data_IF_592216396918
#
_entry.id   IF_592216396918
#
_cell.length_a   1.000
_cell.length_b   1.000
_cell.length_c   1.000
_cell.angle_alpha   90.00
_cell.angle_beta   90.00
_cell.angle_gamma   90.00
#
_symmetry.space_group_name_H-M   'P 1'
#
loop_
_entity.id
_entity.type
_entity.pdbx_description
1 polymer ?
#
# COMPACT_ATOMS: atom_id res chain seq x y z
N UNK A 1 -4.37 18.48 -16.13
CA UNK A 1 -4.88 18.11 -14.93
C UNK A 1 -3.66 17.94 -13.89
N UNK A 2 -3.95 19.03 -12.41
CA UNK A 2 -3.31 18.59 -11.21
C UNK A 2 -3.88 17.35 -10.80
N UNK A 3 -2.78 16.27 -10.97
CA UNK A 3 -3.55 14.93 -10.42
C UNK A 3 -2.52 14.57 -9.26
N UNK A 4 -3.34 15.51 -8.52
CA UNK A 4 -2.29 15.24 -6.42
C UNK A 4 -3.46 14.80 -5.65
N UNK A 5 -2.64 13.89 -5.22
CA UNK A 5 -3.60 12.85 -4.18
C UNK A 5 -3.48 13.46 -2.45
N UNK A 6 -4.34 13.31 -1.60
CA UNK A 6 -4.22 13.49 -0.21
C UNK A 6 -3.42 12.69 -0.16
N UNK A 7 -2.38 12.74 1.31
CA UNK A 7 -1.27 12.12 1.77
C UNK A 7 -2.36 11.87 2.73
N UNK A 8 -2.20 9.64 3.07
CA UNK A 8 -3.35 9.55 4.04
C UNK A 8 -3.08 9.95 5.10
N UNK A 9 -2.43 10.76 6.34
CA UNK A 9 -1.56 10.73 7.55
C UNK A 9 -2.25 12.52 7.44
N UNK A 10 -2.45 13.63 6.56
CA UNK A 10 -2.84 14.91 6.75
C UNK A 10 -3.33 14.79 5.22
N UNK A 11 -4.60 15.57 4.98
CA UNK A 11 -5.15 15.69 3.95
C UNK A 11 -4.86 16.94 2.89
N UNK A 12 -4.16 17.86 3.91
CA UNK A 12 -3.28 19.05 3.61
C UNK A 12 -2.08 18.85 2.74
N UNK A 13 -1.33 17.95 2.51
CA UNK A 13 -0.37 17.31 2.23
C UNK A 13 -1.02 16.84 0.24
N UNK A 14 -0.67 17.55 -0.45
CA UNK A 14 -0.88 17.56 -1.43
C UNK A 14 0.23 17.28 -2.61
N UNK A 15 0.09 15.57 -2.44
CA UNK A 15 1.55 15.11 -3.50
C UNK A 15 1.63 13.92 -4.62
N UNK A 16 2.06 14.15 -5.77
CA UNK A 16 1.73 13.95 -7.15
C UNK A 16 2.31 12.24 -6.80
N UNK A 17 1.73 11.31 -7.59
CA UNK A 17 2.01 9.85 -6.96
C UNK A 17 3.02 9.47 -7.82
N UNK A 18 4.35 10.19 -8.47
CA UNK A 18 5.23 9.88 -8.55
C UNK A 18 6.05 10.18 -7.69
N UNK A 19 5.92 11.10 -6.68
CA UNK A 19 6.32 11.01 -5.38
C UNK A 19 6.00 10.67 -4.07
N UNK A 20 4.70 10.05 -3.95
CA UNK A 20 4.21 9.62 -2.90
C UNK A 20 4.85 8.90 -1.99
N UNK A 21 6.20 7.40 -2.38
CA UNK A 21 7.08 6.98 -1.90
C UNK A 21 8.67 7.68 -0.86
N UNK A 22 8.87 8.80 -1.72
CA UNK A 22 9.49 9.69 -1.09
C UNK A 22 9.07 10.43 -0.08
N UNK A 23 7.72 11.20 -0.58
CA UNK A 23 7.10 12.06 0.69
C UNK A 23 6.89 10.86 2.05
N UNK A 24 6.63 10.03 1.74
CA UNK A 24 6.86 8.54 3.07
C UNK A 24 8.10 8.86 4.03
N UNK A 25 8.83 8.98 3.39
CA UNK A 25 10.07 8.76 3.92
C UNK A 25 10.48 10.14 4.60
N UNK A 26 9.57 11.11 3.94
CA UNK A 26 9.98 12.91 4.95
C UNK A 26 9.00 13.53 5.45
N UNK A 27 7.64 12.68 5.36
CA UNK A 27 6.61 13.08 5.83
C UNK A 27 6.47 13.19 7.66
N UNK A 28 6.21 14.32 8.07
CA UNK A 28 6.76 14.40 9.60
C UNK A 28 5.07 13.50 10.36
N UNK A 29 4.15 14.41 9.58
CA UNK A 29 2.74 13.59 10.07
C UNK A 29 2.63 11.57 10.14
N UNK A 30 3.82 11.50 9.22
CA UNK A 30 3.70 10.29 9.20
C UNK A 30 4.53 9.80 9.95
N UNK A 31 5.71 10.40 10.22
CA UNK A 31 6.66 10.14 11.39
C UNK A 31 5.75 9.66 13.17
N UNK A 32 5.18 11.15 13.35
CA UNK A 32 3.99 11.03 14.30
C UNK A 32 2.91 10.33 14.49
N UNK A 33 2.24 9.96 12.89
CA UNK A 33 0.89 9.59 13.32
C UNK A 33 1.18 7.64 13.00
N UNK A 34 2.00 7.56 12.50
CA UNK A 34 2.32 6.07 12.03
C UNK A 34 1.61 5.01 12.84
N UNK A 35 2.11 5.02 14.45
CA UNK A 35 1.47 4.19 15.63
C UNK A 35 -0.25 3.77 15.16
N UNK A 36 -0.73 4.96 14.55
CA UNK A 36 -2.43 4.58 14.65
C UNK A 36 -3.05 4.23 12.81
N UNK A 37 -1.74 3.81 12.11
CA UNK A 37 -2.30 3.12 11.06
C UNK A 37 -1.45 2.02 11.24
N UNK A 38 -2.03 0.92 10.26
CA UNK A 38 -1.62 -0.38 9.95
C UNK A 38 -1.77 -0.11 8.09
N UNK A 39 -0.23 -1.56 8.17
CA UNK A 39 -0.11 -1.36 6.63
C UNK A 39 -0.82 -2.15 5.74
N UNK A 40 -1.77 -2.72 5.11
CA UNK A 40 -2.00 -3.54 3.62
C UNK A 40 -1.35 -4.81 4.12
N UNK A 41 -1.71 -5.83 4.53
CA UNK A 41 -0.90 -7.10 3.77
C UNK A 41 -0.59 -7.25 2.30
N UNK A 42 -1.56 -6.57 1.50
CA UNK A 42 -1.95 -6.98 -0.27
C UNK A 42 -1.44 -5.72 -0.67
N UNK A 43 -1.24 -4.82 -0.08
CA UNK A 43 -0.50 -3.35 -1.09
C UNK A 43 -0.04 -2.57 0.11
N UNK A 44 1.27 -2.44 0.11
CA UNK A 44 2.00 -2.08 0.72
C UNK A 44 2.07 0.01 1.18
N UNK A 45 1.07 0.34 -0.31
CA UNK A 45 0.88 1.77 -0.17
C UNK A 45 -0.55 2.10 0.46
N UNK A 46 -0.98 1.13 0.94
CA UNK A 46 -2.34 1.08 1.78
C UNK A 46 -2.21 1.21 3.36
N UNK A 47 -1.83 2.55 3.59
CA UNK A 47 -1.93 2.81 5.35
C UNK A 47 -3.51 3.12 5.41
N UNK A 48 -3.63 2.26 6.71
CA UNK A 48 -5.12 2.52 7.29
C UNK A 48 -5.25 2.63 8.84
N UNK A 49 -6.12 3.57 8.64
CA UNK A 49 -6.35 3.68 10.12
C UNK A 49 -6.65 2.46 10.93
N UNK A 50 -6.29 2.16 12.09
CA UNK A 50 -6.50 1.11 12.73
C UNK A 50 -8.00 0.16 13.00
N UNK A 51 -9.06 1.45 13.40
CA UNK A 51 -9.89 1.08 13.52
C UNK A 51 -10.87 0.73 12.26
N UNK A 52 -10.29 0.84 11.08
CA UNK A 52 -10.71 0.70 9.60
C UNK A 52 -10.21 -0.56 9.42
N UNK A 53 -8.82 -1.16 9.93
CA UNK A 53 -7.88 -2.05 9.17
C UNK A 53 -8.79 -3.38 8.95
N UNK A 54 -9.99 -3.65 9.44
CA UNK A 54 -10.52 -4.60 10.09
C UNK A 54 -11.46 -5.06 8.58
N UNK A 55 -12.22 -3.77 8.51
CA UNK A 55 -13.29 -3.72 7.25
C UNK A 55 -12.32 -3.65 5.77
N UNK A 56 -11.14 -3.05 6.07
CA UNK A 56 -10.29 -2.50 4.87
C UNK A 56 -10.14 -3.99 4.13
N UNK A 57 -9.09 -4.77 5.15
CA UNK A 57 -8.83 -6.18 4.73
C UNK A 57 -10.07 -7.18 4.14
N UNK A 58 -11.01 -7.09 4.96
CA UNK A 58 -12.45 -8.05 4.10
C UNK A 58 -12.47 -7.55 2.66
N UNK A 59 -12.42 -6.62 2.44
CA UNK A 59 -12.47 -5.76 1.17
C UNK A 59 -11.55 -5.20 0.37
N UNK A 60 -10.44 -4.98 0.72
CA UNK A 60 -8.86 -5.11 -0.15
C UNK A 60 -8.74 -6.51 -0.72
N UNK A 61 -9.04 -6.99 -2.22
CA UNK A 61 -8.13 -8.01 -2.55
C UNK A 61 -6.58 -8.27 -2.97
N UNK A 62 -6.41 -9.47 -2.49
CA UNK A 62 -5.18 -9.37 -2.82
C UNK A 62 -4.44 -9.09 -4.89
N UNK A 63 -3.80 -8.70 -4.73
CA UNK A 63 -3.17 -8.20 -6.33
C UNK A 63 -3.28 -9.85 -6.92
N UNK A 64 -4.30 -9.67 -7.97
CA UNK A 64 -4.63 -11.03 -8.73
C UNK A 64 -3.46 -10.67 -9.73
N UNK A 65 -2.42 -11.68 -9.46
CA UNK A 65 -1.14 -12.45 -9.70
C UNK A 65 -2.09 -13.27 -10.55
N UNK A 66 -2.82 -12.78 -12.25
CA UNK A 66 -2.60 -14.49 -12.72
C UNK A 66 -1.63 -14.97 -12.94
N UNK A 67 -1.14 -15.48 -11.70
CA UNK A 67 0.11 -16.78 -12.25
C UNK A 67 -0.70 -17.75 -12.82
N UNK A 68 -0.30 -17.52 -14.25
CA UNK A 68 0.01 -18.54 -15.31
C UNK A 68 1.24 -19.34 -14.43
N UNK A 69 0.54 -20.32 -13.62
CA UNK A 69 1.63 -21.20 -12.90
C UNK A 69 1.81 -22.69 -13.92
N UNK A 70 2.60 -22.17 -14.83
CA UNK A 70 3.08 -23.31 -15.84
C UNK A 70 4.33 -24.03 -14.73
N UNK A 71 3.73 -24.82 -14.18
CA UNK A 71 5.02 -25.56 -13.13
C UNK A 71 5.48 -26.26 -14.03
N UNK A 72 6.29 -26.17 -15.18
CA UNK A 72 7.38 -27.07 -15.89
C UNK A 72 7.90 -28.08 -15.07
N UNK A 73 6.85 -29.48 -15.62
CA UNK A 73 7.03 -30.87 -14.96
C UNK A 73 8.58 -31.33 -16.21
N UNK A 74 9.69 -30.52 -15.61
CA UNK A 74 10.78 -31.01 -16.28
C UNK A 74 11.83 -29.94 -15.33
N UNK A 75 11.93 -30.37 -14.16
CA UNK A 75 13.08 -30.53 -13.13
C UNK A 75 13.92 -32.04 -13.91
N UNK A 76 15.11 -31.32 -13.99
CA UNK A 76 16.36 -32.79 -13.86
C UNK A 76 16.89 -33.36 -12.77
N UNK A 77 16.77 -32.70 -11.75
CA UNK A 77 16.89 -32.79 -10.36
C UNK A 77 16.19 -33.10 -9.34
N UNK A 78 15.32 -34.48 -9.60
CA UNK A 78 14.90 -35.63 -8.54
C UNK A 78 13.94 -35.18 -7.42
#
# INVERSE_FOLDING_TARGET
>A
MDDRIPCVYNANHLIKPEKLVWHYVKCDDRRRLQHLFEVCPYNSMHHVPKPEYDAHIQRCKPPTTQINLNFGVDDPWG
#
